data_IF_747911586003
#
_entry.id   IF_747911586003
#
_cell.length_a   1.000
_cell.length_b   1.000
_cell.length_c   1.000
_cell.angle_alpha   90.00
_cell.angle_beta   90.00
_cell.angle_gamma   90.00
#
_symmetry.space_group_name_H-M   'P 1'
#
loop_
_entity.id
_entity.type
_entity.pdbx_description
1 polymer ?
#
# COMPACT_ATOMS: atom_id res chain seq x y z
N UNK A 1 -20.66 -8.92 -18.50
CA UNK A 1 -19.72 -7.40 -19.01
C UNK A 1 -20.02 -6.56 -17.75
N UNK A 2 -19.39 -5.77 -17.36
CA UNK A 2 -18.73 -5.00 -16.47
C UNK A 2 -17.78 -4.99 -14.56
N UNK A 3 -16.99 -6.19 -15.01
CA UNK A 3 -15.76 -6.36 -13.99
C UNK A 3 -14.55 -5.55 -13.78
N UNK A 4 -14.85 -4.23 -14.55
CA UNK A 4 -13.17 -3.75 -14.69
C UNK A 4 -13.31 -2.44 -14.26
N UNK A 5 -14.26 -1.93 -13.67
CA UNK A 5 -14.44 -1.04 -12.71
C UNK A 5 -13.98 -0.83 -11.32
N UNK A 6 -14.03 -2.33 -10.88
CA UNK A 6 -13.90 -2.18 -9.60
C UNK A 6 -12.98 -2.30 -8.42
N UNK A 7 -11.75 -2.18 -8.73
CA UNK A 7 -10.40 -2.29 -8.25
C UNK A 7 -9.92 -1.06 -8.14
N UNK A 8 -10.02 0.11 -9.07
CA UNK A 8 -9.64 1.14 -9.64
C UNK A 8 -8.86 2.16 -8.19
N UNK A 9 -9.63 2.00 -7.48
CA UNK A 9 -9.77 2.80 -6.23
C UNK A 9 -8.75 2.17 -5.07
N UNK A 10 -8.91 0.68 -5.12
CA UNK A 10 -8.33 0.32 -4.02
C UNK A 10 -7.17 -0.14 -3.92
N UNK A 11 -6.59 -0.64 -5.24
CA UNK A 11 -5.18 -0.93 -5.63
C UNK A 11 -4.36 0.36 -4.79
N UNK A 12 -4.22 1.84 -5.10
CA UNK A 12 -3.71 2.82 -4.81
C UNK A 12 -3.81 3.14 -3.37
N UNK A 13 -5.13 3.04 -3.14
CA UNK A 13 -5.10 2.56 -1.32
C UNK A 13 -4.20 1.66 -0.81
N UNK A 14 -4.31 0.43 -1.29
CA UNK A 14 -3.99 -0.28 -0.64
C UNK A 14 -2.17 -0.32 -0.60
N UNK A 15 -1.79 0.25 -1.40
CA UNK A 15 -0.50 0.49 -1.76
C UNK A 15 -0.20 1.36 -0.73
N UNK A 16 -0.87 2.82 -1.09
CA UNK A 16 -0.53 3.61 -0.24
C UNK A 16 -0.89 3.38 1.29
N UNK A 17 -1.92 2.80 1.93
CA UNK A 17 -1.72 1.82 3.45
C UNK A 17 -0.52 1.45 3.97
N UNK A 18 0.02 0.49 2.48
CA UNK A 18 1.50 -0.55 3.20
C UNK A 18 2.37 1.04 3.26
N UNK A 19 2.66 1.17 3.19
CA UNK A 19 3.59 2.49 2.78
C UNK A 19 3.23 3.30 4.34
N UNK A 20 2.50 3.92 4.42
CA UNK A 20 2.10 4.87 5.80
C UNK A 20 2.16 3.53 7.11
N UNK A 21 1.74 2.40 6.84
CA UNK A 21 2.48 1.37 7.57
C UNK A 21 3.62 1.24 8.22
N UNK A 22 4.16 1.41 7.04
CA UNK A 22 5.85 0.63 7.26
C UNK A 22 6.70 2.67 8.18
N UNK A 23 5.95 3.89 7.78
CA UNK A 23 6.59 4.83 8.00
C UNK A 23 5.79 5.30 9.39
N UNK A 24 4.80 4.77 9.87
CA UNK A 24 4.44 4.77 11.21
C UNK A 24 5.29 3.90 12.19
N UNK A 25 4.76 2.55 11.90
CA UNK A 25 5.38 1.47 12.29
C UNK A 25 7.25 1.44 12.53
N UNK A 26 7.91 1.65 11.78
CA UNK A 26 9.26 1.52 11.08
C UNK A 26 9.95 3.44 11.20
N UNK A 27 10.82 3.25 12.07
CA UNK A 27 11.20 4.74 12.02
C UNK A 27 12.07 5.33 10.46
N UNK A 28 11.80 5.17 9.50
CA UNK A 28 13.14 5.61 8.32
C UNK A 28 13.78 6.68 8.27
N UNK A 29 14.59 6.62 8.81
CA UNK A 29 15.97 7.52 8.74
C UNK A 29 16.24 8.24 7.76
N UNK A 30 15.68 7.79 6.28
CA UNK A 30 15.62 8.48 4.97
C UNK A 30 15.55 10.27 4.86
N UNK A 31 16.33 10.63 4.57
CA UNK A 31 16.20 12.33 4.73
C UNK A 31 15.49 12.74 2.99
N UNK A 32 14.71 13.47 3.56
CA UNK A 32 13.60 13.77 2.83
C UNK A 32 14.59 13.72 0.82
N UNK A 33 15.43 14.86 0.98
CA UNK A 33 16.30 15.07 0.09
C UNK A 33 16.91 13.54 -0.98
N UNK A 34 17.25 12.90 0.00
CA UNK A 34 17.95 11.19 -0.58
C UNK A 34 16.74 10.71 -1.12
N UNK A 35 15.63 10.71 -0.32
CA UNK A 35 14.24 9.99 -1.08
C UNK A 35 13.81 10.74 -2.19
N UNK A 36 13.95 12.13 -2.52
CA UNK A 36 13.59 12.62 -4.09
C UNK A 36 14.79 12.49 -4.54
N UNK A 37 15.84 11.99 -4.30
CA UNK A 37 17.47 12.14 -5.50
C UNK A 37 17.40 10.69 -6.25
N UNK A 38 17.16 9.58 -5.30
CA UNK A 38 17.28 8.16 -5.06
C UNK A 38 15.89 7.63 -5.71
N UNK A 39 14.75 8.19 -4.75
CA UNK A 39 13.52 7.68 -4.69
C UNK A 39 12.88 8.10 -6.28
N UNK A 40 13.24 9.05 -6.87
CA UNK A 40 12.20 9.51 -8.29
C UNK A 40 12.63 8.42 -9.41
N UNK A 41 14.06 8.32 -9.37
CA UNK A 41 14.72 7.41 -10.59
C UNK A 41 14.11 5.85 -10.41
N UNK A 42 14.11 5.82 -9.17
CA UNK A 42 13.27 4.14 -9.12
C UNK A 42 12.21 4.06 -9.29
N UNK A 43 11.10 5.22 -8.58
CA UNK A 43 9.77 4.99 -9.24
C UNK A 43 9.51 5.21 -10.79
N UNK A 44 10.27 5.75 -11.48
CA UNK A 44 10.61 6.00 -12.89
C UNK A 44 10.57 4.39 -13.10
N UNK A 45 11.53 3.89 -12.80
CA UNK A 45 12.49 2.47 -13.53
C UNK A 45 11.41 1.43 -13.12
N UNK A 46 10.70 1.64 -11.82
CA UNK A 46 9.55 0.58 -11.93
C UNK A 46 8.20 0.99 -12.60
N UNK A 47 7.54 2.18 -12.90
CA UNK A 47 7.03 2.44 -13.54
C UNK A 47 7.29 2.23 -15.10
N UNK A 48 8.38 2.24 -15.60
CA UNK A 48 8.61 1.70 -17.05
C UNK A 48 8.49 0.16 -16.94
N UNK A 49 8.94 -0.11 -16.13
CA UNK A 49 9.10 -1.91 -15.86
C UNK A 49 7.93 -2.17 -16.21
N UNK A 50 6.81 -1.46 -15.37
CA UNK A 50 5.55 -1.84 -15.14
C UNK A 50 4.93 -1.79 -16.54
N UNK A 51 5.09 -0.44 -17.22
CA UNK A 51 4.83 -0.37 -18.71
C UNK A 51 5.11 -1.31 -19.52
N UNK A 52 6.50 -2.00 -19.55
CA UNK A 52 7.09 -2.63 -20.30
C UNK A 52 6.30 -4.37 -20.11
N UNK A 53 6.13 -4.64 -18.53
CA UNK A 53 5.18 -6.24 -18.75
C UNK A 53 3.70 -6.08 -18.81
N UNK A 54 3.25 -4.37 -19.25
CA UNK A 54 2.01 -5.09 -20.38
C UNK A 54 2.01 -5.68 -21.14
N UNK A 55 1.14 -7.07 -21.28
CA UNK A 55 1.03 -7.98 -22.48
C UNK A 55 0.85 -7.25 -23.63
N UNK A 56 1.05 -7.18 -24.87
CA UNK A 56 1.37 -7.19 -26.17
C UNK A 56 -0.17 -7.56 -26.52
N UNK A 57 -1.11 -6.50 -27.16
CA UNK A 57 -2.61 -7.36 -27.87
C UNK A 57 -1.86 -8.18 -29.02
N UNK A 58 -2.10 -9.40 -28.44
CA UNK A 58 -1.72 -10.28 -29.01
C UNK A 58 -1.26 -11.46 -28.97
N UNK A 59 -0.92 -11.38 -27.77
CA UNK A 59 -0.16 -12.92 -26.53
C UNK A 59 -0.82 -13.13 -25.51
N UNK A 60 -2.11 -13.58 -25.92
CA UNK A 60 -2.99 -14.64 -24.98
C UNK A 60 -2.33 -15.94 -24.61
N UNK A 61 -0.79 -16.15 -25.28
CA UNK A 61 0.01 -17.23 -24.89
C UNK A 61 0.42 -17.45 -23.45
N UNK A 62 0.77 -16.63 -22.76
CA UNK A 62 1.01 -16.56 -21.44
C UNK A 62 -0.23 -17.48 -20.32
N UNK A 63 -0.95 -17.19 -20.98
CA UNK A 63 -2.72 -17.46 -19.94
C UNK A 63 -3.04 -19.21 -20.58
N UNK A 64 -2.58 -19.36 -21.51
CA UNK A 64 -2.96 -20.47 -22.38
C UNK A 64 -2.04 -21.65 -22.70
N UNK A 65 -1.13 -21.54 -22.15
CA UNK A 65 0.07 -22.51 -21.94
C UNK A 65 -0.08 -23.51 -20.59
N UNK A 66 -0.60 -24.69 -21.07
CA UNK A 66 -0.92 -25.63 -19.39
C UNK A 66 0.61 -25.95 -19.30
N UNK A 67 2.13 -25.36 -18.77
CA UNK A 67 3.00 -24.99 -18.34
C UNK A 67 3.41 -25.19 -17.04
N UNK A 68 4.30 -25.86 -16.51
CA UNK A 68 5.28 -25.58 -15.15
C UNK A 68 5.47 -23.80 -14.52
N UNK A 69 5.81 -23.09 -15.71
CA UNK A 69 5.95 -21.77 -15.24
C UNK A 69 5.06 -21.14 -14.70
N UNK A 70 4.21 -21.00 -15.50
CA UNK A 70 2.50 -19.95 -15.16
C UNK A 70 2.08 -20.94 -13.62
N UNK A 71 2.39 -21.83 -13.46
CA UNK A 71 1.88 -22.65 -12.02
C UNK A 71 2.92 -22.29 -10.74
N UNK A 72 4.45 -21.90 -11.10
CA UNK A 72 5.33 -21.66 -10.47
C UNK A 72 5.22 -20.27 -10.25
N UNK A 73 5.25 -19.37 -11.49
CA UNK A 73 4.46 -17.72 -11.15
C UNK A 73 3.78 -17.41 -10.13
N UNK A 74 2.44 -18.20 -10.45
CA UNK A 74 1.08 -18.33 -9.53
C UNK A 74 1.31 -18.48 -7.99
N UNK A 75 2.10 -19.45 -7.66
CA UNK A 75 3.12 -20.19 -6.65
C UNK A 75 3.39 -18.87 -6.26
N UNK A 76 4.61 -18.39 -6.46
CA UNK A 76 5.54 -16.87 -5.77
C UNK A 76 4.77 -16.09 -6.09
N UNK A 77 3.52 -15.54 -6.89
CA UNK A 77 2.71 -14.41 -6.29
C UNK A 77 1.82 -14.87 -5.26
N UNK A 78 1.33 -16.38 -4.74
CA UNK A 78 0.81 -16.20 -3.91
C UNK A 78 1.47 -16.45 -2.35
N UNK A 79 2.64 -16.48 -2.73
CA UNK A 79 3.78 -16.79 -1.13
C UNK A 79 3.80 -14.97 -1.06
N UNK A 80 4.28 -14.26 -2.24
CA UNK A 80 4.78 -12.91 -1.94
C UNK A 80 3.39 -12.34 -1.17
N UNK A 81 1.73 -12.51 -2.05
CA UNK A 81 1.18 -11.56 -1.66
C UNK A 81 0.16 -12.12 0.00
N UNK A 82 0.79 -13.47 0.33
CA UNK A 82 0.92 -13.78 1.29
C UNK A 82 1.71 -13.34 2.79
N UNK A 83 2.72 -12.95 2.25
CA UNK A 83 3.75 -12.34 3.14
C UNK A 83 3.52 -10.85 3.38
N UNK A 84 2.70 -10.30 2.31
CA UNK A 84 2.51 -8.68 2.17
C UNK A 84 0.99 -8.82 3.08
N UNK A 85 0.26 -9.65 3.58
CA UNK A 85 -0.98 -10.04 4.21
C UNK A 85 -0.40 -9.88 5.49
N UNK A 86 0.16 -10.76 6.14
CA UNK A 86 1.11 -11.44 7.16
C UNK A 86 1.64 -9.71 7.95
N UNK A 87 1.99 -8.67 7.19
CA UNK A 87 3.24 -8.11 7.38
C UNK A 87 1.56 -6.48 7.39
N UNK A 88 1.27 -7.00 7.04
CA UNK A 88 -0.24 -5.39 7.54
C UNK A 88 -1.00 -5.86 8.18
N UNK A 89 -1.47 -6.82 8.62
CA UNK A 89 -2.01 -7.47 10.14
C UNK A 89 -0.75 -7.27 11.17
N UNK A 90 0.14 -7.72 11.02
CA UNK A 90 1.19 -7.23 12.02
C UNK A 90 1.08 -6.00 11.97
N UNK A 91 1.45 -5.01 11.22
CA UNK A 91 1.42 -3.46 11.76
C UNK A 91 0.45 -2.87 12.42
N UNK A 92 -1.01 -3.49 12.23
CA UNK A 92 -2.41 -3.45 12.04
C UNK A 92 -2.51 -3.90 13.53
N UNK A 93 -1.85 -4.84 14.02
CA UNK A 93 -2.04 -5.72 15.67
C UNK A 93 -0.85 -4.45 16.48
N UNK A 94 0.07 -4.59 15.98
CA UNK A 94 1.13 -3.37 16.69
C UNK A 94 0.57 -1.94 17.03
N UNK A 95 -0.40 -1.57 15.98
CA UNK A 95 -0.78 -0.06 16.47
C UNK A 95 -1.49 -0.17 17.62
N UNK A 96 -2.66 -1.50 17.08
CA UNK A 96 -3.31 -1.51 18.26
C UNK A 96 -3.14 -1.69 19.68
N UNK A 97 -1.88 -2.58 19.68
CA UNK A 97 -1.69 -3.01 21.20
C UNK A 97 -0.90 -1.84 21.79
N UNK A 98 0.35 -0.81 20.92
CA UNK A 98 0.85 0.40 21.19
C UNK A 98 0.03 1.46 21.65
N UNK A 99 -1.54 1.99 20.95
CA UNK A 99 -2.20 2.62 20.66
C UNK A 99 -3.31 2.44 21.46
N UNK A 100 -3.79 1.49 21.56
CA UNK A 100 -5.26 0.76 21.99
C UNK A 100 -5.20 -0.31 23.49
N UNK A 101 -3.89 -0.44 23.61
CA UNK A 101 -3.55 -2.03 24.49
C UNK A 101 -4.29 -2.68 24.42
N UNK A 102 -4.42 -3.14 23.29
CA UNK A 102 -5.90 -3.95 22.46
C UNK A 102 -5.25 -4.91 21.59
N UNK A 103 -5.42 -6.67 21.51
CA UNK A 103 -5.24 -7.30 20.62
C UNK A 103 -6.66 -7.54 19.74
N UNK A 104 -7.26 -6.44 19.20
CA UNK A 104 -8.73 -6.65 18.76
C UNK A 104 -8.60 -7.17 17.02
N UNK A 105 -6.91 -6.69 16.15
CA UNK A 105 -6.63 -7.76 14.99
C UNK A 105 -6.85 -8.74 15.17
N UNK A 106 -6.12 -9.95 15.84
CA UNK A 106 -6.43 -10.82 16.06
C UNK A 106 -7.25 -11.44 16.08
N UNK A 107 -8.33 -11.24 17.00
CA UNK A 107 -9.91 -10.99 17.18
C UNK A 107 -10.74 -11.59 16.41
N UNK A 108 -10.59 -10.35 15.19
CA UNK A 108 -11.11 -9.66 13.91
C UNK A 108 -10.56 -10.59 12.57
N UNK A 109 -9.34 -11.27 12.95
CA UNK A 109 -9.14 -11.83 12.28
C UNK A 109 -9.93 -12.59 11.14
N UNK A 110 -10.26 -14.02 11.49
CA UNK A 110 -11.03 -14.97 11.10
C UNK A 110 -12.30 -14.52 10.38
N UNK A 111 -12.49 -13.13 10.48
CA UNK A 111 -14.05 -12.35 9.84
C UNK A 111 -13.15 -11.52 8.82
N UNK A 112 -11.80 -11.51 8.98
CA UNK A 112 -11.59 -10.76 7.90
C UNK A 112 -11.15 -11.69 6.82
N UNK A 113 -10.88 -12.66 6.78
CA UNK A 113 -10.11 -13.74 6.36
C UNK A 113 -11.21 -14.29 5.34
N UNK A 114 -12.89 -14.89 5.92
CA UNK A 114 -14.38 -14.88 5.20
C UNK A 114 -14.53 -13.52 4.47
N UNK A 115 -14.41 -12.30 5.15
CA UNK A 115 -15.09 -11.08 4.60
C UNK A 115 -14.36 -11.18 3.09
N UNK A 116 -12.68 -11.14 2.89
CA UNK A 116 -12.14 -11.13 2.06
C UNK A 116 -12.32 -12.31 1.00
N UNK A 117 -12.67 -13.28 1.46
CA UNK A 117 -12.95 -14.53 0.76
C UNK A 117 -14.49 -14.68 0.09
N UNK A 118 -15.49 -13.84 0.40
CA UNK A 118 -16.83 -13.41 0.32
C UNK A 118 -17.15 -12.31 -0.65
N UNK A 119 -16.45 -11.26 -0.13
CA UNK A 119 -16.59 -9.35 -0.45
C UNK A 119 -16.88 -9.44 -2.02
N UNK A 120 -17.82 -9.11 -2.62
CA UNK A 120 -17.77 -8.52 -4.33
C UNK A 120 -16.81 -6.94 -4.27
N UNK A 121 -15.96 -7.44 -5.60
CA UNK A 121 -15.00 -6.38 -5.81
C UNK A 121 -15.13 -4.91 -5.96
N UNK A 122 -17.41 -4.81 -6.01
CA UNK A 122 -17.51 -3.73 -6.09
C UNK A 122 -17.52 -2.50 -5.07
N UNK A 123 -17.48 -3.48 -3.69
CA UNK A 123 -17.45 -3.30 -2.43
C UNK A 123 -15.92 -2.56 -1.95
N UNK A 124 -15.08 -3.12 -2.29
CA UNK A 124 -13.85 -2.73 -2.34
C UNK A 124 -13.17 -1.40 -3.38
N UNK A 125 -14.05 -1.11 -4.35
CA UNK A 125 -14.06 0.58 -5.04
C UNK A 125 -14.70 1.55 -4.29
N UNK A 126 -15.98 1.35 -3.63
CA UNK A 126 -16.89 2.02 -3.02
C UNK A 126 -16.44 2.30 -1.57
N UNK A 127 -15.77 1.10 -0.70
CA UNK A 127 -15.42 1.52 0.39
C UNK A 127 -13.89 2.41 0.47
N UNK A 128 -13.16 1.86 -0.92
CA UNK A 128 -12.02 2.81 -0.76
C UNK A 128 -12.11 4.09 -1.53
N UNK A 129 -13.21 4.55 -2.12
CA UNK A 129 -13.93 5.89 -2.59
C UNK A 129 -14.13 6.58 -1.13
N UNK A 130 -14.44 6.28 0.09
CA UNK A 130 -14.79 6.59 1.37
C UNK A 130 -13.59 7.00 2.11
N UNK A 131 -12.81 5.94 2.27
CA UNK A 131 -11.20 5.56 2.68
C UNK A 131 -10.80 6.96 2.02
N UNK A 132 -10.15 7.14 1.02
CA UNK A 132 -9.49 8.15 0.42
C UNK A 132 -9.92 9.25 0.69
N UNK A 133 -11.39 9.80 0.81
CA UNK A 133 -11.87 11.06 1.28
C UNK A 133 -11.06 10.88 2.86
N UNK A 134 -11.67 10.25 3.47
CA UNK A 134 -11.37 10.23 5.33
C UNK A 134 -9.88 10.32 5.47
N UNK A 135 -8.62 9.55 4.43
CA UNK A 135 -7.36 9.53 5.06
C UNK A 135 -7.15 11.22 4.41
N UNK A 136 -7.48 11.69 3.10
CA UNK A 136 -7.25 13.06 2.54
C UNK A 136 -7.73 14.01 4.13
N UNK A 137 -8.83 13.61 4.83
CA UNK A 137 -9.56 15.10 5.57
C UNK A 137 -8.29 14.20 6.82
N UNK A 138 -7.92 13.41 7.39
CA UNK A 138 -7.14 13.03 8.42
C UNK A 138 -5.99 13.52 8.22
N UNK A 139 -5.22 13.09 7.01
CA UNK A 139 -4.05 13.96 6.45
C UNK A 139 -3.53 15.21 6.26
N UNK A 140 -5.15 16.14 6.11
CA UNK A 140 -5.57 17.62 6.19
C UNK A 140 -5.20 18.07 7.49
N UNK A 141 -5.94 17.34 8.48
CA UNK A 141 -6.40 17.55 9.67
C UNK A 141 -4.71 18.00 9.81
N UNK A 142 -3.65 16.67 9.99
CA UNK A 142 -2.41 16.39 10.50
C UNK A 142 -1.65 17.64 10.34
N UNK A 143 -1.75 18.21 8.43
CA UNK A 143 -0.63 19.07 8.33
C UNK A 143 -1.08 20.05 9.19
N UNK A 144 -2.28 20.46 9.28
CA UNK A 144 -3.24 21.50 9.96
C UNK A 144 -2.63 22.24 11.75
N UNK A 145 -2.35 20.74 12.26
CA UNK A 145 -2.24 20.24 13.45
C UNK A 145 -0.59 20.84 13.81
N UNK A 146 0.24 20.99 12.19
CA UNK A 146 1.44 20.84 12.44
C UNK A 146 1.86 22.08 12.03
N UNK A 147 0.78 22.73 10.75
CA UNK A 147 1.72 24.05 11.13
C UNK A 147 2.16 25.01 11.57
N UNK A 148 2.03 25.27 12.61
CA UNK A 148 2.41 26.35 13.84
C UNK A 148 3.79 25.83 14.33
N UNK A 149 4.76 24.11 13.97
CA UNK A 149 5.65 23.79 14.83
C UNK A 149 7.29 23.08 13.60
N UNK A 150 6.37 23.54 12.77
CA UNK A 150 7.33 22.91 11.22
C UNK A 150 8.37 24.56 10.76
N UNK A 151 9.26 23.69 11.30
CA UNK A 151 10.60 25.02 11.21
C UNK A 151 11.50 24.08 10.40
N UNK A 152 11.49 25.52 8.93
CA UNK A 152 12.04 24.62 7.34
C UNK A 152 13.48 25.08 7.55
N UNK A 153 14.17 25.25 8.56
CA UNK A 153 15.56 25.14 9.22
C UNK A 153 16.47 24.26 9.32
N UNK A 154 15.65 23.66 9.70
CA UNK A 154 16.13 21.96 10.19
C UNK A 154 16.39 21.05 8.55
N UNK A 155 15.73 21.63 7.31
CA UNK A 155 16.11 20.99 6.08
C UNK A 155 17.59 21.09 5.89
N UNK A 156 18.24 22.53 6.01
CA UNK A 156 19.57 22.44 5.45
C UNK A 156 20.73 21.47 5.95
N UNK A 157 20.84 20.85 7.19
CA UNK A 157 21.79 20.45 7.43
C UNK A 157 22.23 19.42 6.78
N UNK A 158 23.59 18.90 6.64
CA UNK A 158 23.82 17.94 5.52
C UNK A 158 23.62 16.52 5.96
N UNK A 159 22.48 16.36 5.69
CA UNK A 159 21.88 15.04 5.55
C UNK A 159 22.86 13.75 5.48
N UNK A 160 23.41 13.00 6.69
CA UNK A 160 23.91 11.81 6.26
C UNK A 160 23.34 10.56 6.25
N UNK A 161 23.37 9.96 5.10
CA UNK A 161 22.92 8.73 4.41
C UNK A 161 23.26 7.80 5.46
N UNK A 162 22.62 7.45 6.53
CA UNK A 162 22.84 6.15 7.53
C UNK A 162 21.91 5.09 7.22
N UNK A 163 21.83 5.11 5.52
CA UNK A 163 21.58 3.72 5.12
C UNK A 163 21.59 3.76 3.72
N UNK A 164 21.28 2.39 3.03
CA UNK A 164 21.01 2.15 1.69
C UNK A 164 19.25 2.38 1.04
N UNK A 165 19.19 3.08 -0.19
CA UNK A 165 17.63 3.22 -0.14
C UNK A 165 17.31 1.73 -0.82
N UNK A 166 16.18 1.48 0.81
CA UNK A 166 15.32 0.31 0.22
C UNK A 166 13.52 0.67 -0.11
N UNK A 167 13.97 1.43 -1.72
CA UNK A 167 12.12 1.13 -2.48
C UNK A 167 11.24 0.21 -1.97
N UNK A 168 10.25 0.35 -1.24
CA UNK A 168 9.73 -1.06 -1.10
C UNK A 168 8.94 -1.19 -2.39
N UNK A 169 9.01 -2.45 -2.92
CA UNK A 169 8.33 -2.91 -3.83
C UNK A 169 7.13 -3.90 -3.41
N UNK A 170 5.54 -3.20 -3.61
CA UNK A 170 4.54 -3.80 -3.01
C UNK A 170 4.63 -4.98 -4.04
N UNK A 171 4.08 -5.98 -3.34
CA UNK A 171 2.95 -7.01 -4.39
C UNK A 171 1.99 -6.20 -5.91
N UNK A 172 1.35 -5.98 -5.24
CA UNK A 172 0.53 -5.04 -5.81
C UNK A 172 0.66 -4.17 -7.43
N UNK A 173 2.13 -3.55 -7.15
CA UNK A 173 2.77 -2.89 -8.15
C UNK A 173 3.48 -3.69 -9.26
N UNK A 174 3.62 -5.11 -9.11
CA UNK A 174 4.17 -5.94 -10.36
C UNK A 174 3.29 -6.65 -10.93
N UNK A 175 1.91 -7.53 -9.71
CA UNK A 175 1.39 -7.94 -10.22
C UNK A 175 0.04 -7.45 -10.82
N UNK A 176 -0.22 -6.69 -10.30
CA UNK A 176 -1.46 -5.83 -11.51
C UNK A 176 -1.31 -5.52 -13.02
N UNK A 177 -0.29 -5.79 -13.34
CA UNK A 177 -0.21 -5.42 -14.54
C UNK A 177 -0.30 -7.44 -15.42
N UNK A 178 0.16 -7.77 -14.82
CA UNK A 178 0.07 -10.01 -14.76
C UNK A 178 -1.47 -9.96 -14.31
N UNK A 179 -1.88 -9.82 -13.13
CA UNK A 179 -3.28 -10.30 -13.33
C UNK A 179 -4.59 -9.48 -14.07
N UNK A 180 -4.81 -8.24 -14.20
CA UNK A 180 -5.81 -7.97 -14.53
C UNK A 180 -5.77 -7.09 -16.08
N UNK A 181 -4.67 -7.22 -16.88
CA UNK A 181 -3.87 -7.10 -18.34
C UNK A 181 -4.84 -5.26 -18.64
N UNK A 182 -4.90 -5.41 -19.73
CA UNK A 182 -4.67 -3.70 -20.56
C UNK A 182 -6.65 -3.59 -20.45
N UNK A 183 -6.81 -4.46 -19.72
CA UNK A 183 -8.86 -3.72 -19.34
C UNK A 183 -8.53 -3.84 -18.26
N UNK A 184 -8.16 -3.74 -16.94
CA UNK A 184 -7.72 -3.15 -16.14
C UNK A 184 -7.09 -2.22 -15.60
N UNK A 185 -6.18 -1.53 -16.62
CA UNK A 185 -4.83 -1.00 -16.23
C UNK A 185 -4.52 0.22 -17.65
N UNK A 186 -4.82 1.35 -17.67
CA UNK A 186 -4.38 2.14 -18.53
C UNK A 186 -3.19 2.41 -18.21
N UNK A 187 -2.20 1.92 -19.35
CA UNK A 187 -0.31 2.41 -18.99
C UNK A 187 -0.29 3.79 -17.63
N UNK A 188 -0.76 4.59 -17.95
CA UNK A 188 -0.76 6.09 -17.07
C UNK A 188 -0.96 5.61 -15.75
N UNK A 189 -2.14 4.69 -14.79
CA UNK A 189 -1.98 4.49 -14.08
C UNK A 189 -1.12 3.30 -13.13
N UNK A 190 -0.20 1.82 -14.10
CA UNK A 190 0.83 1.89 -13.43
C UNK A 190 1.50 2.62 -13.62
N UNK A 191 2.21 3.67 -14.36
CA UNK A 191 2.97 4.41 -13.88
C UNK A 191 2.44 5.20 -12.47
N UNK A 192 1.39 5.71 -12.71
CA UNK A 192 1.04 6.48 -11.34
C UNK A 192 1.40 5.61 -9.73
N UNK A 193 1.14 4.22 -9.66
CA UNK A 193 1.41 3.66 -8.73
C UNK A 193 2.95 3.99 -7.54
N UNK A 194 4.19 3.66 -8.89
CA UNK A 194 5.26 4.17 -7.84
C UNK A 194 5.25 5.76 -7.46
N UNK A 195 4.90 6.00 -8.39
CA UNK A 195 5.21 7.76 -7.75
C UNK A 195 4.17 8.35 -6.58
N UNK A 196 3.42 7.40 -6.06
CA UNK A 196 2.28 7.48 -4.79
C UNK A 196 2.67 6.45 -3.80
N UNK A 197 3.80 5.78 -3.85
CA UNK A 197 4.99 5.05 -3.25
C UNK A 197 5.65 6.23 -2.53
N UNK A 198 6.33 6.80 -3.52
CA UNK A 198 7.48 7.67 -3.36
C UNK A 198 6.91 8.81 -2.37
N UNK A 199 5.56 9.68 -2.86
CA UNK A 199 4.99 10.37 -2.07
C UNK A 199 4.65 10.31 -1.21
N UNK A 200 4.09 8.98 -0.40
CA UNK A 200 3.81 8.99 1.06
C UNK A 200 4.88 8.84 1.62
N UNK A 201 6.26 7.85 1.25
CA UNK A 201 7.41 8.30 1.87
C UNK A 201 7.80 9.66 1.88
N UNK A 202 7.85 10.08 1.05
CA UNK A 202 8.66 11.46 1.09
C UNK A 202 7.58 12.78 1.98
N UNK A 203 6.25 12.55 1.88
CA UNK A 203 5.43 13.59 3.07
C UNK A 203 5.72 12.98 4.55
N UNK A 204 6.20 11.55 4.35
CA UNK A 204 6.63 11.51 5.91
C UNK A 204 7.84 12.12 6.49
N UNK A 205 8.78 11.52 5.53
CA UNK A 205 10.27 11.74 5.90
C UNK A 205 10.11 13.35 6.29
N UNK A 206 9.47 14.00 5.01
CA UNK A 206 9.83 15.81 4.81
C UNK A 206 9.02 16.26 6.44
N UNK A 207 7.34 15.70 6.69
CA UNK A 207 7.08 15.69 8.11
C UNK A 207 8.31 15.67 9.29
N UNK A 208 8.69 14.79 9.48
CA UNK A 208 9.60 14.12 10.39
C UNK A 208 11.08 15.02 10.55
N UNK A 209 11.75 15.72 9.08
CA UNK A 209 12.85 15.99 8.81
C UNK A 209 12.13 17.68 9.68
N UNK A 210 10.80 18.19 8.72
CA UNK A 210 10.62 19.45 9.54
C UNK A 210 10.82 20.18 10.78
N UNK A 211 9.80 19.00 11.71
CA UNK A 211 9.56 19.26 12.89
C UNK A 211 10.70 18.29 13.89
N UNK A 212 11.64 17.55 13.24
CA UNK A 212 12.72 16.70 14.31
C UNK A 212 14.09 17.11 13.91
N UNK A 213 14.33 17.45 12.85
CA UNK A 213 15.52 17.77 12.19
C UNK A 213 16.25 16.22 11.70
N UNK A 214 17.14 16.53 10.71
CA UNK A 214 17.86 15.55 10.46
C UNK A 214 18.53 14.46 11.08
N UNK A 215 18.14 13.10 10.95
CA UNK A 215 18.80 12.14 11.61
C UNK A 215 18.70 11.40 12.99
N UNK A 216 17.49 12.05 12.96
CA UNK A 216 17.02 11.14 14.59
C UNK A 216 16.17 10.13 13.60
N UNK A 217 16.14 8.71 14.13
CA UNK A 217 15.34 7.32 13.55
C UNK A 217 14.15 7.61 14.60
N UNK A 218 12.89 8.52 14.50
CA UNK A 218 11.65 8.38 14.97
C UNK A 218 11.29 7.58 14.06
N UNK A 219 10.36 6.55 15.62
CA UNK A 219 9.00 6.42 15.04
C UNK A 219 8.09 7.33 14.27
N UNK A 220 7.01 6.96 13.22
CA UNK A 220 6.26 7.90 12.77
C UNK A 220 4.88 8.30 13.75
N UNK A 221 4.47 7.45 14.92
CA UNK A 221 3.79 8.23 15.83
C UNK A 221 4.02 8.98 16.36
N UNK A 222 5.14 9.00 16.08
CA UNK A 222 6.06 10.59 17.30
C UNK A 222 5.62 11.84 16.46
N UNK A 223 5.83 12.27 15.43
CA UNK A 223 5.07 12.58 14.31
C UNK A 223 3.84 13.13 14.75
N UNK A 224 3.08 12.12 14.56
CA UNK A 224 1.24 12.37 14.42
C UNK A 224 1.19 12.89 15.71
N UNK A 225 1.68 12.13 16.72
CA UNK A 225 1.83 12.79 18.50
C UNK A 225 2.11 14.21 18.71
N UNK A 226 2.99 14.74 17.91
CA UNK A 226 3.25 16.27 18.14
C UNK A 226 2.07 17.17 17.48
N UNK A 227 0.88 16.80 16.95
CA UNK A 227 0.23 17.53 15.86
C UNK A 227 -1.11 17.65 17.23
N UNK A 228 -1.11 19.28 17.39
CA UNK A 228 -2.10 19.56 18.19
C UNK A 228 -3.14 21.02 17.55
N UNK A 229 -4.32 20.38 17.50
CA UNK A 229 -5.11 21.55 16.41
C UNK A 229 -5.95 21.85 18.16
N UNK A 230 -5.42 23.49 18.44
CA UNK A 230 -6.55 23.83 19.65
C UNK A 230 -6.86 23.11 20.68
N UNK A 231 -8.06 22.52 21.00
CA UNK A 231 -8.31 21.90 21.81
C UNK A 231 -8.47 20.36 22.21
N UNK A 232 -7.64 19.40 20.67
CA UNK A 232 -8.07 18.52 20.34
C UNK A 232 -6.37 17.94 20.46
N UNK A 233 -6.16 17.17 21.71
CA UNK A 233 -5.54 16.57 22.40
C UNK A 233 -4.85 15.55 21.29
N UNK A 234 -5.29 14.27 20.52
CA UNK A 234 -5.39 13.49 19.98
C UNK A 234 -5.82 12.96 18.73
N UNK A 235 -4.97 13.57 17.95
CA UNK A 235 -5.46 13.63 16.17
C UNK A 235 -4.88 12.67 15.88
N UNK A 236 -3.80 12.26 16.36
CA UNK A 236 -2.98 11.03 16.28
C UNK A 236 -3.80 9.93 16.26
N UNK A 237 -5.15 9.91 17.23
CA UNK A 237 -5.80 8.80 17.07
C UNK A 237 -6.83 8.82 16.30
N UNK A 238 -7.40 9.49 15.50
CA UNK A 238 -8.45 9.85 14.47
C UNK A 238 -7.32 9.25 12.81
N UNK A 239 -6.33 9.90 13.17
CA UNK A 239 -5.54 9.28 11.44
C UNK A 239 -5.17 7.99 11.78
N UNK A 240 -4.69 6.94 13.34
CA UNK A 240 -4.41 6.21 12.96
C UNK A 240 -5.92 4.94 12.73
N UNK A 241 -7.05 5.58 13.19
CA UNK A 241 -8.18 5.16 13.05
C UNK A 241 -8.22 4.65 11.62
N UNK A 242 -8.33 5.70 11.02
CA UNK A 242 -8.39 5.94 9.39
C UNK A 242 -7.55 4.92 8.57
N UNK A 243 -6.00 5.27 9.40
CA UNK A 243 -4.95 3.84 8.62
C UNK A 243 -5.61 2.27 8.90
N UNK A 244 -5.89 2.38 10.27
CA UNK A 244 -6.54 0.65 10.81
C UNK A 244 -7.68 0.49 9.90
N UNK A 245 -8.38 1.33 9.56
CA UNK A 245 -9.37 1.12 8.75
C UNK A 245 -9.48 0.77 7.69
N UNK A 246 -8.03 1.25 6.67
CA UNK A 246 -7.85 1.04 5.56
C UNK A 246 -6.72 -0.41 4.99
N UNK A 247 -6.55 -0.45 6.37
CA UNK A 247 -5.50 -1.54 6.83
C UNK A 247 -6.18 -2.79 6.84
N UNK A 248 -7.04 -2.75 7.15
CA UNK A 248 -8.18 -3.81 7.29
C UNK A 248 -8.89 -4.37 6.24
N UNK A 249 -8.87 -3.25 5.24
CA UNK A 249 -9.63 -3.30 4.13
C UNK A 249 -8.68 -3.50 3.11
N UNK A 250 -6.92 -3.21 3.26
CA UNK A 250 -6.12 -4.26 2.39
C UNK A 250 -5.73 -5.68 2.94
N UNK A 251 -6.24 -6.11 3.91
CA UNK A 251 -6.28 -7.15 4.36
C UNK A 251 -7.35 -8.34 3.68
N UNK A 252 -8.25 -7.63 4.03
CA UNK A 252 -9.40 -8.34 2.90
C UNK A 252 -9.41 -8.32 1.45
N UNK A 253 -9.09 -7.51 0.82
CA UNK A 253 -8.31 -7.16 -0.02
C UNK A 253 -7.23 -8.65 -0.85
N UNK A 254 -6.16 -8.28 0.22
CA UNK A 254 -5.21 -9.30 -0.02
C UNK A 254 -5.69 -10.80 -0.34
N UNK A 255 -6.56 -11.12 0.78
CA UNK A 255 -6.96 -12.11 0.99
C UNK A 255 -7.87 -12.76 -0.18
N UNK A 256 -8.40 -11.34 -1.00
CA UNK A 256 -9.44 -11.71 -2.76
C UNK A 256 -8.07 -12.19 -3.18
N UNK A 257 -7.12 -11.71 -3.79
CA UNK A 257 -6.53 -11.75 -4.72
C UNK A 257 -5.71 -12.95 -4.43
N UNK A 258 -5.40 -13.27 -3.41
CA UNK A 258 -5.18 -14.93 -3.20
C UNK A 258 -5.66 -16.03 -3.14
N UNK A 259 -7.06 -16.01 -3.24
CA UNK A 259 -8.20 -16.68 -3.71
C UNK A 259 -8.24 -16.79 -5.20
N UNK A 260 -7.84 -15.79 -5.51
CA UNK A 260 -8.39 -15.61 -6.91
C UNK A 260 -7.00 -16.17 -7.74
N UNK A 261 -5.53 -16.57 -6.97
CA UNK A 261 -4.65 -17.08 -7.27
C UNK A 261 -4.49 -18.57 -7.07
N UNK A 262 -5.39 -18.85 -6.12
CA UNK A 262 -5.40 -20.51 -5.70
C UNK A 262 -6.38 -21.27 -6.04
N UNK A 263 -7.61 -20.38 -6.48
CA UNK A 263 -8.91 -21.32 -7.22
C UNK A 263 -8.84 -21.20 -8.32
N UNK A 264 -8.19 -20.53 -9.28
CA UNK A 264 -7.63 -20.48 -10.65
C UNK A 264 -8.53 -21.74 -10.82
N UNK A 265 -9.62 -21.79 -11.83
CA UNK A 265 -9.71 -23.02 -12.61
C UNK A 265 -8.63 -23.40 -12.96
N UNK A 266 -8.53 -24.99 -13.02
CA UNK A 266 -7.69 -26.10 -14.01
C UNK A 266 -9.45 -26.45 -15.23
N UNK A 267 -10.09 -25.10 -15.54
CA UNK A 267 -11.43 -25.17 -16.44
C UNK A 267 -11.16 -25.09 -17.82
N UNK A 268 -10.12 -26.58 -18.61
CA UNK A 268 -9.52 -27.00 -19.58
C UNK A 268 -9.64 -28.35 -20.01
N UNK A 269 -9.70 -29.14 -19.12
CA UNK A 269 -10.02 -30.12 -19.08
C UNK A 269 -11.63 -31.04 -18.78
N UNK A 270 -12.26 -30.31 -19.68
CA UNK A 270 -13.79 -31.22 -20.16
C UNK A 270 -14.24 -31.18 -21.26
N UNK A 271 -13.58 -30.78 -22.26
CA UNK A 271 -14.65 -30.73 -23.29
C UNK A 271 -15.26 -32.05 -23.97
N UNK A 272 -16.34 -32.32 -23.13
CA UNK A 272 -17.13 -33.38 -23.17
C UNK A 272 -17.88 -33.36 -24.78
N UNK A 273 -17.58 -34.55 -25.67
CA UNK A 273 -18.36 -34.45 -26.92
C UNK A 273 -19.18 -35.22 -26.98
N UNK A 274 -20.62 -34.58 -26.94
CA UNK A 274 -21.47 -34.99 -27.49
C UNK A 274 -21.89 -34.70 -29.03
#
# INVERSE_FOLDING_TARGET
MEQTGSFRAAVPLSILTAVLGQCITSGSAMPARLLLLQGFPMALGIGLLSSCLMPAEGEEGLRSETGIRPQLLCLLLSVWFGAELWETLWQAQQVCREQFSSMAVLGVLPLLLWAGWQLKPDVFSRSAGVLWWALALAGLACVGSLHGQLHWENLFPAAEPTGNLRFPLYAESIAWPLLFGKRGCTGRRCFQLPFLTLAGLFGFALGQELLFGSGRPLPGDELLRAGTLGRVSRLDAAFLLVWLAAALLRGCFLVRVLRELLCRPEEQEKGVPE
#
